data_IF_563959759153
#
_entry.id   IF_563959759153
#
_cell.length_a   1.000
_cell.length_b   1.000
_cell.length_c   1.000
_cell.angle_alpha   90.00
_cell.angle_beta   90.00
_cell.angle_gamma   90.00
#
_symmetry.space_group_name_H-M   'P 1'
#
loop_
_entity.id
_entity.type
_entity.pdbx_description
1 polymer ?
#
# COMPACT_ATOMS: atom_id res chain seq x y z
N UNK A 1 31.95 4.19 28.13
CA UNK A 1 32.52 3.16 28.19
C UNK A 1 32.28 1.81 28.12
N UNK A 2 32.23 1.55 29.66
CA UNK A 2 31.30 0.36 30.14
C UNK A 2 29.76 -0.03 29.60
N UNK A 3 29.15 0.95 28.74
CA UNK A 3 28.09 0.51 28.31
C UNK A 3 27.79 -0.04 26.85
N UNK A 4 29.55 1.03 26.08
CA UNK A 4 29.57 0.25 24.79
C UNK A 4 30.39 -0.97 24.77
N UNK A 5 30.77 -1.60 26.20
CA UNK A 5 31.57 -2.54 25.95
C UNK A 5 30.52 -3.65 26.37
N UNK A 6 29.48 -3.35 26.81
CA UNK A 6 27.78 -4.34 27.09
C UNK A 6 27.40 -4.66 25.72
N UNK A 7 27.25 -3.81 24.49
CA UNK A 7 27.06 -3.70 23.63
C UNK A 7 27.76 -4.48 23.00
N UNK A 8 28.83 -4.25 22.74
CA UNK A 8 29.54 -5.59 21.87
C UNK A 8 29.98 -6.40 22.41
N UNK A 9 29.91 -6.89 23.59
CA UNK A 9 30.04 -8.37 24.26
C UNK A 9 29.15 -9.12 23.92
N UNK A 10 27.32 -8.05 23.88
CA UNK A 10 26.04 -8.97 23.39
C UNK A 10 26.39 -8.93 21.99
N UNK A 11 26.66 -8.12 21.22
CA UNK A 11 26.94 -8.30 19.66
C UNK A 11 27.66 -9.80 19.23
N UNK A 12 29.00 -9.50 20.07
CA UNK A 12 29.55 -10.81 19.98
C UNK A 12 28.80 -12.57 20.14
N UNK A 13 28.31 -12.45 21.21
CA UNK A 13 27.30 -13.64 21.62
C UNK A 13 26.36 -13.60 20.83
N UNK A 14 25.56 -12.94 19.92
CA UNK A 14 24.59 -12.87 19.44
C UNK A 14 25.13 -13.58 17.75
N UNK A 15 26.54 -13.54 17.22
CA UNK A 15 26.60 -13.93 15.94
C UNK A 15 26.70 -15.42 16.00
N UNK A 16 25.44 -15.97 15.60
CA UNK A 16 25.47 -17.30 15.26
C UNK A 16 26.22 -17.14 13.66
N UNK A 17 27.09 -18.27 13.16
CA UNK A 17 27.45 -18.31 11.35
C UNK A 17 26.39 -18.21 10.82
N UNK A 18 26.18 -17.66 9.78
CA UNK A 18 25.49 -17.40 8.63
C UNK A 18 24.45 -18.62 8.27
N UNK A 19 25.26 -20.00 8.37
CA UNK A 19 24.51 -21.17 8.06
C UNK A 19 24.27 -21.75 9.41
N UNK A 20 24.17 -21.52 10.36
CA UNK A 20 23.35 -21.90 11.66
C UNK A 20 22.06 -20.57 11.72
N UNK A 21 22.35 -19.61 11.06
CA UNK A 21 21.36 -18.77 10.92
C UNK A 21 19.83 -19.07 9.62
N UNK A 22 20.93 -19.38 8.49
CA UNK A 22 20.04 -20.61 7.90
C UNK A 22 19.34 -21.84 8.05
N UNK A 23 19.62 -22.29 9.04
CA UNK A 23 18.86 -23.53 9.67
C UNK A 23 18.18 -23.44 10.46
N UNK A 24 18.55 -22.09 11.71
CA UNK A 24 17.23 -21.89 12.55
C UNK A 24 16.40 -21.06 12.75
N UNK A 25 16.71 -20.21 11.48
CA UNK A 25 15.57 -18.77 10.61
C UNK A 25 15.15 -18.01 12.15
N UNK A 26 16.29 -17.52 12.92
CA UNK A 26 16.12 -16.99 13.74
C UNK A 26 15.41 -15.51 13.69
N UNK A 27 15.37 -15.24 14.38
CA UNK A 27 14.04 -13.85 14.33
C UNK A 27 14.57 -12.76 13.86
N UNK A 28 14.63 -12.20 12.79
CA UNK A 28 15.41 -10.90 12.26
C UNK A 28 17.03 -11.16 11.54
N UNK A 29 16.90 -12.55 11.20
CA UNK A 29 18.30 -12.85 10.34
C UNK A 29 17.89 -12.60 9.31
N UNK A 30 19.49 -12.40 8.30
CA UNK A 30 19.49 -12.48 7.03
C UNK A 30 18.52 -13.45 6.26
N UNK A 31 18.65 -14.32 6.07
CA UNK A 31 18.05 -15.30 5.31
C UNK A 31 16.63 -15.20 5.74
N UNK A 32 16.26 -15.40 6.83
CA UNK A 32 14.77 -14.96 7.20
C UNK A 32 14.38 -13.94 6.14
N UNK A 33 15.30 -12.67 6.72
CA UNK A 33 14.76 -11.17 6.12
C UNK A 33 14.73 -11.36 4.30
N UNK A 34 15.46 -12.13 3.59
CA UNK A 34 15.10 -12.61 2.10
C UNK A 34 14.16 -13.24 1.60
N UNK A 35 13.82 -13.98 2.55
CA UNK A 35 12.76 -15.46 2.13
C UNK A 35 11.17 -13.95 2.74
N UNK A 36 11.19 -13.52 3.89
CA UNK A 36 10.35 -12.86 3.97
C UNK A 36 10.16 -11.57 2.93
N UNK A 37 11.18 -10.88 2.62
CA UNK A 37 11.48 -9.97 1.81
C UNK A 37 10.86 -10.19 0.58
N UNK A 38 11.31 -11.94 -0.06
CA UNK A 38 10.57 -12.34 -1.35
C UNK A 38 9.08 -12.38 -1.43
N UNK A 39 8.74 -12.96 -0.05
CA UNK A 39 7.06 -13.03 0.02
C UNK A 39 6.26 -11.62 -0.16
N UNK A 40 6.92 -10.73 0.11
CA UNK A 40 6.12 -9.50 0.59
C UNK A 40 6.17 -9.04 -0.95
N UNK A 41 7.79 -9.22 -1.52
CA UNK A 41 7.50 -8.66 -3.31
C UNK A 41 6.47 -9.48 -4.20
N UNK A 42 6.58 -10.96 -4.12
CA UNK A 42 5.01 -11.28 -4.89
C UNK A 42 4.00 -11.03 -4.59
N UNK A 43 3.37 -10.78 -2.99
CA UNK A 43 2.16 -10.13 -2.45
C UNK A 43 1.93 -8.61 -2.95
N UNK A 44 2.92 -7.66 -2.48
CA UNK A 44 2.81 -6.58 -2.86
C UNK A 44 3.01 -6.19 -4.62
N UNK A 45 3.31 -6.72 -5.28
CA UNK A 45 3.51 -6.82 -6.48
C UNK A 45 1.48 -7.67 -7.35
N UNK A 46 1.38 -8.62 -6.85
CA UNK A 46 -0.09 -8.53 -6.88
C UNK A 46 -0.87 -7.37 -6.69
N UNK A 47 -1.14 -7.07 -5.76
CA UNK A 47 -1.57 -6.17 -4.70
C UNK A 47 -1.47 -5.10 -5.92
N UNK A 48 -0.37 -4.52 -6.18
CA UNK A 48 -0.31 -3.60 -7.52
C UNK A 48 -0.79 -3.66 -8.39
N UNK A 49 -0.75 -4.84 -9.37
CA UNK A 49 -0.97 -5.71 -10.43
C UNK A 49 -2.66 -5.30 -10.51
N UNK A 50 -3.50 -5.91 -9.73
CA UNK A 50 -4.82 -6.04 -9.57
C UNK A 50 -5.29 -4.59 -9.27
N UNK A 51 -4.47 -3.77 -8.35
CA UNK A 51 -4.90 -2.59 -8.73
C UNK A 51 -5.39 -1.80 -9.86
N UNK A 52 -3.93 -1.67 -10.16
CA UNK A 52 -3.74 -0.94 -11.75
C UNK A 52 -4.91 -1.80 -12.65
N UNK A 53 -5.17 -3.00 -12.89
CA UNK A 53 -6.42 -3.61 -13.78
C UNK A 53 -7.49 -2.67 -13.28
N UNK A 54 -7.81 -3.26 -11.98
CA UNK A 54 -9.28 -2.79 -11.70
C UNK A 54 -9.26 -0.61 -11.99
N UNK A 55 -8.65 -0.10 -11.65
CA UNK A 55 -8.04 1.26 -12.08
C UNK A 55 -8.08 1.63 -13.94
N UNK A 56 -7.12 0.97 -14.67
CA UNK A 56 -7.24 1.33 -16.10
C UNK A 56 -8.57 0.57 -16.94
N UNK A 57 -9.61 -1.08 -16.31
CA UNK A 57 -10.50 -1.21 -16.57
C UNK A 57 -11.62 0.09 -16.35
N UNK A 58 -11.43 0.86 -15.23
CA UNK A 58 -12.68 1.74 -14.81
C UNK A 58 -12.07 2.86 -15.58
N UNK A 59 -11.44 3.39 -15.75
CA UNK A 59 -10.82 4.88 -16.37
C UNK A 59 -11.47 4.43 -18.30
N UNK A 60 -11.29 3.23 -18.52
CA UNK A 60 -11.22 2.98 -19.83
C UNK A 60 -12.88 2.43 -20.22
N UNK A 61 -13.68 2.24 -18.95
CA UNK A 61 -15.11 2.07 -19.06
C UNK A 61 -15.84 3.27 -19.10
N UNK A 62 -15.46 4.27 -17.80
CA UNK A 62 -15.83 5.54 -17.32
C UNK A 62 -15.98 6.30 -18.49
N UNK A 63 -14.42 7.00 -19.74
CA UNK A 63 -14.34 7.68 -20.33
C UNK A 63 -14.22 7.39 -21.85
N UNK A 64 -14.47 5.98 -21.86
CA UNK A 64 -14.28 5.72 -23.75
C UNK A 64 -15.35 5.01 -23.49
N UNK A 65 -16.45 3.90 -23.09
CA UNK A 65 -17.07 2.96 -22.87
C UNK A 65 -18.48 3.72 -22.62
N UNK A 66 -18.68 4.73 -21.58
CA UNK A 66 -19.37 4.85 -21.30
C UNK A 66 -20.39 6.10 -22.19
N UNK A 67 -19.42 7.09 -22.37
CA UNK A 67 -19.86 8.12 -23.62
C UNK A 67 -20.40 7.63 -24.59
N UNK A 68 -19.92 6.38 -25.44
CA UNK A 68 -20.03 6.12 -26.71
C UNK A 68 -21.42 5.14 -26.47
N UNK A 69 -21.91 4.95 -25.33
CA UNK A 69 -22.71 4.24 -25.11
C UNK A 69 -24.19 5.35 -24.85
N UNK A 70 -24.18 6.63 -23.67
CA UNK A 70 -25.02 7.34 -23.46
C UNK A 70 -24.97 8.41 -23.76
N UNK A 71 -23.70 9.14 -24.44
CA UNK A 71 -23.91 10.51 -24.82
C UNK A 71 -23.73 10.59 -26.37
N UNK A 72 -23.19 9.95 -27.02
CA UNK A 72 -23.14 10.24 -28.81
C UNK A 72 -23.98 10.32 -29.35
N UNK A 73 -25.24 9.46 -29.32
CA UNK A 73 -26.20 9.24 -29.65
C UNK A 73 -27.17 9.92 -29.14
N UNK A 74 -27.27 10.46 -27.92
CA UNK A 74 -28.41 10.78 -27.20
C UNK A 74 -28.93 12.81 -26.53
N UNK A 75 -27.14 12.91 -26.88
CA UNK A 75 -27.11 14.20 -26.01
C UNK A 75 -26.04 15.14 -27.33
N UNK A 76 -27.17 16.48 -27.51
CA UNK A 76 -26.59 16.90 -28.40
C UNK A 76 -24.97 17.45 -28.45
N UNK A 77 -24.25 18.09 -29.68
CA UNK A 77 -22.41 17.76 -29.38
C UNK A 77 -22.02 19.09 -28.65
N UNK A 78 -22.95 20.08 -28.53
CA UNK A 78 -22.83 21.12 -27.27
C UNK A 78 -22.57 20.76 -26.04
N UNK A 79 -23.25 19.55 -26.05
CA UNK A 79 -23.36 19.22 -24.42
C UNK A 79 -22.48 17.43 -23.64
N UNK A 80 -21.44 17.54 -24.91
CA UNK A 80 -20.44 16.22 -24.63
C UNK A 80 -19.82 16.94 -24.06
N UNK A 81 -19.43 18.27 -23.15
CA UNK A 81 -18.48 19.08 -22.51
C UNK A 81 -19.09 19.18 -21.33
N UNK A 82 -20.33 18.75 -21.00
CA UNK A 82 -21.10 18.63 -19.48
C UNK A 82 -20.75 16.86 -18.87
N UNK A 83 -19.81 15.89 -19.90
CA UNK A 83 -19.59 14.77 -19.56
C UNK A 83 -18.47 14.76 -18.18
N UNK A 84 -17.69 15.56 -18.47
CA UNK A 84 -16.53 15.57 -18.01
C UNK A 84 -16.88 16.34 -16.72
N UNK A 85 -17.39 17.14 -15.95
CA UNK A 85 -17.71 17.92 -14.86
C UNK A 85 -19.01 16.86 -14.34
N UNK A 86 -19.75 16.32 -14.95
CA UNK A 86 -20.62 15.25 -14.36
C UNK A 86 -20.02 14.42 -13.68
N UNK A 87 -19.37 13.56 -14.32
CA UNK A 87 -18.37 12.51 -14.07
C UNK A 87 -17.42 12.95 -12.69
N UNK A 88 -16.88 14.01 -13.01
CA UNK A 88 -16.03 14.23 -11.38
C UNK A 88 -16.86 14.65 -10.79
N UNK A 89 -18.06 15.42 -10.53
CA UNK A 89 -18.99 15.53 -9.69
C UNK A 89 -19.55 14.23 -8.96
N UNK A 90 -19.60 13.09 -9.53
CA UNK A 90 -20.67 11.79 -8.98
C UNK A 90 -19.29 11.12 -8.44
N UNK A 91 -17.83 11.21 -9.05
CA UNK A 91 -16.56 10.67 -8.38
C UNK A 91 -16.44 11.17 -6.71
N UNK A 92 -16.32 12.76 -7.21
CA UNK A 92 -15.89 13.41 -5.99
C UNK A 92 -17.39 13.25 -4.82
N UNK A 93 -18.34 13.18 -4.95
CA UNK A 93 -19.40 12.70 -3.96
C UNK A 93 -19.07 11.36 -3.78
N UNK A 94 -19.06 10.35 -5.24
CA UNK A 94 -18.44 8.88 -4.33
C UNK A 94 -17.55 8.53 -3.16
N UNK A 95 -16.15 9.43 -3.78
CA UNK A 95 -15.28 9.63 -2.33
C UNK A 95 -15.75 10.26 -1.34
N UNK A 96 -16.03 11.04 -1.05
CA UNK A 96 -16.86 11.61 0.01
C UNK A 96 -17.72 10.62 1.06
N UNK A 97 -18.52 10.33 0.61
CA UNK A 97 -19.25 8.92 0.60
C UNK A 97 -18.17 7.86 1.26
N UNK A 98 -17.24 7.15 0.41
CA UNK A 98 -16.54 6.30 0.82
C UNK A 98 -15.43 6.70 2.28
N UNK A 99 -15.58 7.73 2.09
CA UNK A 99 -14.87 8.13 3.87
C UNK A 99 -15.81 8.53 4.68
N UNK A 100 -16.92 8.70 4.47
CA UNK A 100 -17.79 9.17 5.37
C UNK A 100 -18.14 7.57 5.84
N UNK A 101 -18.69 6.50 5.14
CA UNK A 101 -18.76 4.98 5.41
C UNK A 101 -18.00 4.11 6.16
N UNK A 102 -16.93 4.51 5.21
CA UNK A 102 -15.65 3.16 5.12
C UNK A 102 -14.15 3.68 6.63
N UNK A 103 -14.60 4.92 6.64
CA UNK A 103 -14.26 5.66 7.54
C UNK A 103 -12.54 6.64 6.72
N UNK A 104 -11.31 7.18 7.64
CA UNK A 104 -10.76 7.74 6.77
C UNK A 104 -9.45 7.07 5.91
N UNK A 105 -9.13 7.37 4.91
CA UNK A 105 -8.44 6.50 4.23
C UNK A 105 -6.91 6.74 4.80
N UNK A 106 -6.86 7.96 5.67
CA UNK A 106 -5.26 8.35 6.14
C UNK A 106 -4.55 8.64 4.79
N UNK A 107 -2.97 9.19 4.90
CA UNK A 107 -1.95 9.91 3.84
C UNK A 107 -0.97 9.01 4.45
N UNK A 108 -0.26 9.47 3.25
CA UNK A 108 1.23 9.01 3.28
C UNK A 108 1.98 9.21 4.45
N UNK A 109 1.89 10.45 4.81
CA UNK A 109 2.52 11.02 5.92
C UNK A 109 2.12 10.36 7.27
N UNK A 110 1.03 10.33 7.38
CA UNK A 110 0.11 9.42 8.56
C UNK A 110 1.10 7.72 8.50
N UNK A 111 1.17 7.47 7.25
CA UNK A 111 1.43 5.86 7.26
C UNK A 111 3.06 6.14 8.01
N UNK A 112 3.80 7.12 7.10
CA UNK A 112 4.97 6.93 7.72
C UNK A 112 5.64 7.50 9.40
N UNK A 113 4.43 7.95 9.98
CA UNK A 113 4.36 8.24 11.23
C UNK A 113 4.04 7.28 12.12
N UNK A 114 2.77 6.27 11.51
CA UNK A 114 2.55 5.13 12.40
C UNK A 114 3.62 3.91 12.19
N UNK A 115 4.41 3.92 10.92
CA UNK A 115 5.70 2.95 11.10
C UNK A 115 6.77 3.50 12.04
N UNK A 116 7.01 4.85 12.02
CA UNK A 116 7.90 5.29 13.03
C UNK A 116 7.20 4.78 14.94
N UNK A 117 5.64 5.29 14.71
CA UNK A 117 5.83 5.20 16.08
C UNK A 117 5.07 3.73 16.62
N UNK A 118 4.36 2.85 15.72
CA UNK A 118 3.91 1.41 15.78
C UNK A 118 4.06 0.46 15.10
N UNK A 119 5.85 0.95 14.30
CA UNK A 119 6.14 -0.10 13.29
C UNK A 119 5.17 -0.74 12.40
N UNK A 120 4.09 -0.36 12.30
CA UNK A 120 3.15 -1.00 11.15
C UNK A 120 1.77 0.18 11.16
N UNK A 121 1.10 0.24 10.36
CA UNK A 121 -0.16 0.69 10.06
C UNK A 121 -1.43 -0.43 10.20
N UNK A 122 -2.61 0.15 10.40
CA UNK A 122 -3.67 -0.90 10.83
C UNK A 122 -4.63 -0.63 9.25
N UNK A 123 -4.83 -2.51 9.67
CA UNK A 123 -5.42 -2.98 8.09
C UNK A 123 -6.98 -2.18 7.44
N UNK A 124 -7.44 -1.18 8.82
CA UNK A 124 -8.56 -0.79 8.72
C UNK A 124 -8.51 0.28 7.65
N UNK A 125 -7.65 0.67 7.25
CA UNK A 125 -7.23 1.89 6.58
C UNK A 125 -7.33 1.06 4.95
N UNK A 126 -7.53 -0.18 4.75
CA UNK A 126 -6.94 -0.37 3.82
C UNK A 126 -8.13 0.05 2.45
N UNK A 127 -9.25 -0.90 2.83
CA UNK A 127 -10.47 -0.53 2.74
C UNK A 127 -11.14 1.23 1.98
N UNK A 128 -11.02 2.01 3.03
CA UNK A 128 -10.90 3.39 2.42
C UNK A 128 -10.12 3.91 1.69
N UNK A 129 -8.95 3.72 1.95
CA UNK A 129 -8.11 3.66 1.50
C UNK A 129 -7.98 3.73 -0.38
N UNK A 130 -8.21 2.37 -0.85
CA UNK A 130 -8.61 1.98 -2.04
C UNK A 130 -9.99 2.28 -2.84
N UNK A 131 -11.10 2.64 -2.23
CA UNK A 131 -11.76 2.89 -2.66
C UNK A 131 -11.89 4.78 -2.92
N UNK A 132 -11.18 5.46 -1.79
CA UNK A 132 -11.31 6.40 -2.29
C UNK A 132 -10.43 7.36 -2.90
N UNK A 133 -9.35 6.31 -3.12
CA UNK A 133 -8.48 6.36 -4.24
C UNK A 133 -9.12 6.56 -5.68
N UNK A 134 -9.55 5.44 -5.78
CA UNK A 134 -10.36 4.73 -6.93
C UNK A 134 -10.82 6.01 -7.09
N UNK A 135 -12.10 5.99 -6.94
CA UNK A 135 -13.21 7.54 -7.18
C UNK A 135 -12.33 8.37 -7.51
N UNK A 136 -11.21 9.25 -6.80
CA UNK A 136 -10.68 10.24 -6.73
C UNK A 136 -9.50 10.41 -8.34
N UNK A 137 -9.16 9.54 -8.31
CA UNK A 137 -8.36 9.19 -9.35
C UNK A 137 -9.44 9.13 -10.88
N UNK A 138 -10.43 7.87 -10.62
CA UNK A 138 -11.56 8.16 -11.79
C UNK A 138 -12.00 9.70 -11.81
N UNK A 139 -12.31 10.38 -10.97
CA UNK A 139 -12.74 11.18 -11.47
C UNK A 139 -11.75 12.44 -11.89
N UNK A 140 -10.72 12.49 -12.28
CA UNK A 140 -9.90 13.00 -13.35
C UNK A 140 -8.90 13.80 -11.86
N UNK A 141 -8.80 13.56 -10.54
CA UNK A 141 -7.69 14.29 -9.72
C UNK A 141 -6.56 13.94 -10.13
N UNK A 142 -6.09 14.98 -9.75
CA UNK A 142 -4.58 15.42 -10.20
C UNK A 142 -3.69 14.70 -8.69
N UNK A 143 -3.35 13.15 -8.92
CA UNK A 143 -3.01 12.62 -7.65
C UNK A 143 -2.46 11.51 -8.17
N UNK A 144 -1.27 11.01 -7.80
CA UNK A 144 -0.80 9.41 -8.30
C UNK A 144 -1.27 8.68 -7.18
N UNK A 145 -1.29 7.16 -8.00
CA UNK A 145 -1.55 5.80 -6.64
C UNK A 145 -0.36 5.47 -5.84
N UNK A 146 0.36 6.29 -6.06
CA UNK A 146 1.94 5.77 -5.19
C UNK A 146 1.62 6.14 -4.03
N UNK A 147 0.67 6.78 -3.21
CA UNK A 147 0.65 7.48 -1.61
C UNK A 147 -0.52 5.74 -1.37
N UNK A 148 -1.73 5.63 -2.26
CA UNK A 148 -2.30 4.72 -1.46
C UNK A 148 -2.11 3.42 -1.49
N UNK A 149 -1.15 3.08 -3.11
CA UNK A 149 -0.58 1.54 -2.93
C UNK A 149 0.56 1.55 -1.56
N UNK A 150 1.34 2.16 -1.48
CA UNK A 150 2.20 2.51 -0.56
C UNK A 150 2.14 2.22 0.81
N UNK A 151 1.02 2.96 1.20
CA UNK A 151 -0.23 2.87 2.25
C UNK A 151 -0.77 1.19 2.65
N UNK A 152 -1.35 0.68 1.52
CA UNK A 152 -2.13 -1.01 1.58
C UNK A 152 -1.18 -1.41 1.83
N UNK A 153 0.34 -1.68 0.70
CA UNK A 153 1.43 -2.83 1.30
C UNK A 153 1.81 -2.68 2.45
N UNK A 154 2.10 -1.21 3.30
CA UNK A 154 2.60 -1.31 4.54
C UNK A 154 1.60 -1.73 5.54
N UNK A 155 0.10 -1.61 5.53
CA UNK A 155 -0.77 -1.67 6.24
C UNK A 155 -0.77 -3.12 6.02
N UNK A 156 -0.75 -3.92 5.05
CA UNK A 156 -0.82 -5.57 4.34
C UNK A 156 1.00 -6.25 5.34
N UNK A 157 1.79 -5.53 4.39
CA UNK A 157 3.11 -6.09 5.07
C UNK A 157 2.95 -6.40 6.55
N UNK A 158 2.81 -4.94 7.52
CA UNK A 158 2.59 -5.31 8.96
C UNK A 158 1.77 -6.22 9.46
N UNK A 159 0.34 -6.64 9.06
CA UNK A 159 -0.57 -7.46 9.38
C UNK A 159 -0.28 -8.72 8.73
N UNK A 160 0.84 -9.00 7.99
CA UNK A 160 1.59 -10.37 7.88
C UNK A 160 2.42 -11.02 8.69
N UNK A 161 3.65 -9.63 8.62
CA UNK A 161 4.17 -9.52 9.95
C UNK A 161 3.80 -10.17 11.11
N UNK A 162 2.81 -9.74 11.93
CA UNK A 162 2.63 -9.81 13.17
C UNK A 162 1.43 -11.09 13.17
N UNK A 163 0.76 -11.33 12.40
CA UNK A 163 -0.11 -12.17 11.94
C UNK A 163 0.44 -13.82 11.68
N UNK A 164 0.76 -13.83 10.26
CA UNK A 164 1.21 -14.79 9.93
C UNK A 164 2.88 -15.07 10.35
N UNK A 165 4.03 -14.55 10.70
CA UNK A 165 5.36 -14.76 11.10
C UNK A 165 5.22 -14.25 12.35
N UNK A 166 4.14 -13.98 13.11
CA UNK A 166 4.02 -13.91 14.42
C UNK A 166 5.30 -12.98 14.70
N UNK A 167 5.72 -11.91 14.45
CA UNK A 167 7.05 -11.59 14.99
C UNK A 167 6.16 -10.38 15.85
N UNK A 168 7.08 -10.47 17.26
CA UNK A 168 6.91 -9.79 18.64
C UNK A 168 7.63 -8.58 18.69
N UNK A 169 8.67 -8.64 17.84
CA UNK A 169 10.17 -7.60 18.16
C UNK A 169 9.55 -6.02 17.15
N UNK A 170 9.10 -5.12 17.68
CA UNK A 170 8.86 -3.83 17.39
C UNK A 170 9.48 -3.35 15.88
N UNK A 171 11.34 -3.86 16.21
CA UNK A 171 12.15 -3.56 15.16
C UNK A 171 12.04 -3.92 14.00
N UNK A 172 11.75 -5.65 14.12
CA UNK A 172 11.75 -6.73 13.31
C UNK A 172 10.64 -6.13 12.27
N UNK A 173 9.02 -5.92 13.10
CA UNK A 173 7.58 -5.68 12.54
C UNK A 173 8.10 -4.39 11.56
N UNK A 174 9.24 -3.58 12.26
CA UNK A 174 9.48 -1.93 11.20
C UNK A 174 10.07 -2.20 10.22
N UNK A 175 10.83 -3.44 10.12
CA UNK A 175 11.88 -3.74 8.71
C UNK A 175 11.02 -4.39 7.65
N UNK A 176 9.83 -5.24 8.63
CA UNK A 176 9.26 -5.64 7.71
C UNK A 176 7.71 -4.49 6.54
N UNK A 177 7.78 -4.00 7.64
CA UNK A 177 6.79 -2.94 6.66
C UNK A 177 7.54 -1.92 5.99
N UNK A 178 8.84 -1.78 5.73
CA UNK A 178 9.51 -0.74 5.18
C UNK A 178 9.51 -1.94 4.11
N UNK A 179 10.19 -2.65 4.37
CA UNK A 179 10.24 -3.79 3.00
C UNK A 179 9.35 -3.76 2.06
N UNK A 180 7.78 -3.67 2.82
CA UNK A 180 6.54 -3.83 1.36
C UNK A 180 6.32 -2.53 0.85
N UNK A 181 7.07 -1.59 1.80
CA UNK A 181 6.46 -0.01 1.09
C UNK A 181 7.89 0.39 -0.25
N UNK A 182 8.96 -0.54 0.09
CA UNK A 182 9.91 -0.29 -0.66
C UNK A 182 9.37 -0.99 -1.81
N UNK A 183 8.66 -2.18 -1.64
CA UNK A 183 8.59 -2.71 -2.88
C UNK A 183 7.24 -2.14 -3.49
N UNK A 184 6.19 -1.74 -2.63
CA UNK A 184 5.53 -1.15 -3.63
C UNK A 184 5.48 -0.32 -4.19
N UNK A 185 6.45 0.87 -4.36
CA UNK A 185 6.93 2.06 -5.65
C UNK A 185 7.94 0.95 -6.11
N UNK A 186 8.73 -0.23 -5.93
CA UNK A 186 9.17 -0.80 -6.87
C UNK A 186 8.25 -1.21 -8.12
N UNK A 187 6.96 -2.21 -7.74
CA UNK A 187 6.18 -2.29 -8.40
C UNK A 187 5.08 -1.26 -8.94
N UNK A 188 5.00 -0.01 -8.46
CA UNK A 188 4.94 1.01 -8.78
C UNK A 188 5.82 0.99 -10.47
N UNK A 189 7.12 1.65 -10.29
CA UNK A 189 8.02 2.13 -11.43
C UNK A 189 8.93 1.34 -12.42
N UNK A 190 8.17 0.06 -12.11
CA UNK A 190 9.16 -1.19 -12.42
C UNK A 190 10.40 -1.71 -11.94
#
# INVERSE_FOLDING_TARGET
>A
DESIALTERLAWRTRTNFYEDAITFAEGSIPQSILVALAYGVACGIIAFLYYEVFFFLLEFIWHTLPAMVVVDVWPEWAYVLWIPSVSFVMSLLTGLSIRYLGEPGDLAYTVKCVHEKAYESTSHIIPMFFSSLFSLLGGASCGPEAPLVSICAATSGYMSRRIFRQRNRNVVRKHTLMGMARALSAFFG
#
